data_IF_722641649919
#
_entry.id   IF_722641649919
#
_cell.length_a   1.000
_cell.length_b   1.000
_cell.length_c   1.000
_cell.angle_alpha   90.00
_cell.angle_beta   90.00
_cell.angle_gamma   90.00
#
_symmetry.space_group_name_H-M   'P 1'
#
loop_
_entity.id
_entity.type
_entity.pdbx_description
1 polymer ?
#
# COMPACT_ATOMS: atom_id res chain seq x y z
N UNK A 1 -3.59 -20.45 9.56
CA UNK A 1 -3.88 -19.80 8.75
C UNK A 1 -3.44 -19.63 8.02
N UNK A 2 -3.35 -20.43 6.67
CA UNK A 2 -2.25 -20.30 5.54
C UNK A 2 -3.18 -19.47 4.67
N UNK A 3 -2.44 -18.06 4.84
CA UNK A 3 -3.17 -16.63 4.12
C UNK A 3 -1.56 -17.03 2.93
N UNK A 4 -1.35 -17.45 2.16
CA UNK A 4 -0.43 -17.11 0.62
C UNK A 4 -0.96 -15.74 0.05
N UNK A 5 -1.82 -14.61 1.05
CA UNK A 5 -1.84 -13.55 -0.19
C UNK A 5 0.23 -12.92 -0.38
N UNK A 6 0.30 -13.24 -1.78
CA UNK A 6 1.31 -12.83 -2.49
C UNK A 6 1.03 -10.99 -2.90
N UNK A 7 1.22 -10.02 -2.38
CA UNK A 7 1.10 -8.76 -2.80
C UNK A 7 2.33 -7.96 -3.64
N UNK A 8 2.20 -7.40 -4.49
CA UNK A 8 2.96 -6.77 -5.67
C UNK A 8 2.53 -5.65 -6.09
N UNK A 9 2.73 -4.58 -4.86
CA UNK A 9 2.48 -3.34 -5.55
C UNK A 9 3.22 -2.46 -6.38
N UNK A 10 2.69 -1.64 -7.63
CA UNK A 10 3.34 -0.93 -7.82
C UNK A 10 4.31 0.07 -7.98
N UNK A 11 4.27 0.69 -6.12
CA UNK A 11 5.51 1.60 -6.16
C UNK A 11 5.50 1.01 -3.87
N UNK A 12 6.25 1.09 -3.40
CA UNK A 12 6.83 0.61 -1.64
C UNK A 12 7.62 2.09 -1.92
N UNK A 13 7.22 3.15 -1.27
CA UNK A 13 8.15 4.29 -1.02
C UNK A 13 8.73 4.81 0.77
N UNK A 14 9.95 4.67 0.86
CA UNK A 14 10.40 4.80 2.13
C UNK A 14 10.81 6.41 2.50
N UNK A 15 10.03 7.07 2.99
CA UNK A 15 10.44 8.61 3.73
C UNK A 15 12.08 8.54 4.63
N UNK A 16 12.38 10.00 4.57
CA UNK A 16 13.25 9.92 5.64
C UNK A 16 12.92 9.64 7.07
N UNK A 17 11.88 9.77 7.28
CA UNK A 17 11.10 9.84 8.53
C UNK A 17 10.61 8.64 9.11
N UNK A 18 11.30 7.73 8.51
CA UNK A 18 10.94 6.15 8.87
C UNK A 18 8.98 5.35 8.60
N UNK A 19 8.95 6.39 7.79
CA UNK A 19 7.32 6.26 7.10
C UNK A 19 7.44 5.57 5.99
N UNK A 20 6.70 4.74 5.63
CA UNK A 20 6.62 3.77 4.28
C UNK A 20 5.12 3.81 3.71
N UNK A 21 4.97 3.89 2.18
CA UNK A 21 3.83 4.28 1.75
C UNK A 21 3.93 2.76 0.38
N UNK A 22 2.85 1.73 0.63
CA UNK A 22 2.47 1.33 -0.58
C UNK A 22 1.75 1.97 -1.69
N UNK A 23 1.70 2.01 -2.20
CA UNK A 23 1.00 3.01 -3.14
C UNK A 23 0.36 1.92 -4.99
N UNK A 24 -0.85 1.74 -5.09
CA UNK A 24 -1.14 1.58 -6.14
C UNK A 24 -2.01 1.95 -6.98
N UNK A 25 -2.05 2.35 -8.60
CA UNK A 25 -1.96 3.40 -9.09
C UNK A 25 -2.25 2.55 -10.62
N UNK A 26 -3.65 3.13 -10.79
CA UNK A 26 -5.15 2.59 -11.22
C UNK A 26 -4.74 3.30 -12.70
N UNK A 27 -4.88 2.75 -14.28
CA UNK A 27 -5.55 3.17 -15.04
C UNK A 27 -6.97 3.12 -15.13
N UNK A 28 -8.06 2.32 -14.70
CA UNK A 28 -9.01 1.99 -14.64
C UNK A 28 -9.61 1.20 -13.69
N UNK A 29 -10.24 0.98 -12.86
CA UNK A 29 -11.00 0.55 -11.94
C UNK A 29 -11.93 -0.73 -12.58
N UNK A 30 -11.27 -2.02 -11.73
CA UNK A 30 -12.12 -3.39 -12.25
C UNK A 30 -11.62 -4.04 -10.60
N UNK A 31 -13.15 -4.56 -10.55
CA UNK A 31 -13.71 -5.20 -9.28
C UNK A 31 -12.39 -6.62 -9.04
N UNK A 32 -11.02 -6.96 -9.73
CA UNK A 32 -10.38 -7.64 -8.75
C UNK A 32 -9.48 -6.65 -8.07
N UNK A 33 -9.54 -5.28 -7.65
CA UNK A 33 -8.97 -4.77 -6.75
C UNK A 33 -9.14 -4.65 -5.67
N UNK A 34 -10.70 -5.06 -4.99
CA UNK A 34 -10.80 -5.34 -3.74
C UNK A 34 -9.93 -6.23 -2.55
N UNK A 35 -9.83 -7.42 -3.39
CA UNK A 35 -8.65 -8.36 -2.54
C UNK A 35 -7.22 -7.77 -2.62
N UNK A 36 -6.85 -7.37 -3.32
CA UNK A 36 -5.79 -6.98 -3.23
C UNK A 36 -5.16 -5.76 -1.80
N UNK A 37 -6.44 -4.81 -2.44
CA UNK A 37 -6.39 -3.88 -1.30
C UNK A 37 -6.58 -4.33 -0.02
N UNK A 38 -7.56 -5.84 0.19
CA UNK A 38 -7.59 -5.80 1.57
C UNK A 38 -6.45 -6.73 2.26
N UNK A 39 -5.56 -7.22 1.18
CA UNK A 39 -4.19 -7.63 1.74
C UNK A 39 -3.61 -6.80 2.20
N UNK A 40 -3.46 -5.68 1.45
CA UNK A 40 -2.56 -4.74 1.54
C UNK A 40 -2.44 -4.17 2.76
N UNK A 41 -3.94 -3.30 3.61
CA UNK A 41 -4.44 -3.50 4.74
C UNK A 41 -4.22 -3.97 5.62
N UNK A 42 -4.62 -5.48 5.40
CA UNK A 42 -4.38 -6.57 6.28
C UNK A 42 -2.70 -6.57 7.37
N UNK A 43 -1.83 -5.79 5.64
CA UNK A 43 -0.14 -6.01 5.95
C UNK A 43 0.29 -4.77 6.79
N UNK A 44 -0.49 -3.77 6.67
CA UNK A 44 0.06 -2.44 7.06
C UNK A 44 -0.48 -2.67 8.68
N UNK A 45 -1.63 -3.25 8.31
CA UNK A 45 -2.31 -3.35 10.22
C UNK A 45 -0.79 -4.01 10.89
N UNK A 46 -0.49 -5.14 10.31
CA UNK A 46 0.29 -6.76 10.99
C UNK A 46 1.68 -5.42 11.28
N UNK A 47 2.10 -4.80 10.38
CA UNK A 47 3.45 -4.25 10.26
C UNK A 47 3.35 -3.14 11.44
N UNK A 48 2.39 -2.40 11.52
CA UNK A 48 2.17 -1.32 12.02
C UNK A 48 1.86 -1.71 13.94
N UNK A 49 1.68 -3.29 14.04
CA UNK A 49 1.30 -3.78 15.42
C UNK A 49 2.93 -3.40 16.05
N UNK A 50 3.99 -3.86 15.66
CA UNK A 50 5.47 -3.53 16.02
C UNK A 50 6.28 -2.19 15.52
N UNK A 51 6.86 -1.45 15.93
CA UNK A 51 7.15 -0.14 15.73
C UNK A 51 8.20 -0.11 15.33
N UNK A 52 9.36 -1.39 15.21
CA UNK A 52 10.38 -1.68 14.92
C UNK A 52 10.24 -1.61 13.29
N UNK A 53 9.55 -1.68 12.37
CA UNK A 53 9.35 -1.50 11.11
C UNK A 53 9.08 -0.22 10.60
N UNK A 54 9.00 0.40 11.68
CA UNK A 54 8.45 2.24 11.25
C UNK A 54 6.98 2.37 11.06
N UNK A 55 6.49 3.26 10.24
CA UNK A 55 4.68 3.20 10.04
C UNK A 55 4.51 3.33 8.83
N UNK A 56 3.84 2.54 8.46
CA UNK A 56 2.82 2.14 7.43
C UNK A 56 1.88 2.75 6.52
N UNK A 57 1.48 2.59 5.66
CA UNK A 57 0.91 3.18 4.99
C UNK A 57 0.12 2.56 4.16
N UNK A 58 -1.30 2.52 2.92
CA UNK A 58 -1.54 1.91 1.81
C UNK A 58 -2.34 3.29 1.48
N UNK A 59 -2.43 3.55 -0.02
CA UNK A 59 -3.23 3.93 -0.95
C UNK A 59 -3.10 3.70 -1.97
N UNK A 60 -4.40 4.16 -2.95
CA UNK A 60 -4.50 3.69 -4.41
C UNK A 60 -5.10 4.59 -4.85
N UNK A 61 -4.63 5.19 -5.95
CA UNK A 61 -4.86 5.83 -7.07
C UNK A 61 -5.69 5.49 -8.01
N UNK A 62 -6.80 6.47 -8.30
CA UNK A 62 -7.46 6.65 -9.87
C UNK A 62 -6.96 7.05 -10.88
N UNK A 63 -5.75 8.18 -10.49
CA UNK A 63 -5.36 8.68 -11.92
C UNK A 63 -3.85 8.53 -11.62
N UNK A 64 -2.59 8.17 -12.15
CA UNK A 64 -1.43 8.60 -12.29
C UNK A 64 -0.73 10.04 -12.21
N UNK A 65 -1.66 10.74 -12.06
CA UNK A 65 -1.70 12.14 -12.30
C UNK A 65 -1.39 12.77 -10.52
N UNK A 66 -2.25 11.99 -9.92
CA UNK A 66 -2.34 12.07 -8.26
C UNK A 66 -1.30 11.90 -7.38
N UNK A 67 0.03 11.15 -8.15
CA UNK A 67 0.84 10.62 -7.77
C UNK A 67 2.03 11.61 -6.55
N UNK A 68 1.77 12.36 -7.35
CA UNK A 68 2.75 13.98 -6.32
C UNK A 68 1.74 14.28 -5.17
N UNK A 69 0.50 14.34 -5.01
CA UNK A 69 0.20 14.60 -4.08
C UNK A 69 -0.42 13.65 -2.76
N UNK A 70 -0.07 12.45 -3.19
CA UNK A 70 0.03 10.96 -2.53
C UNK A 70 1.26 10.79 -1.79
N UNK A 71 2.35 11.59 -2.03
CA UNK A 71 3.34 11.53 -1.65
C UNK A 71 4.64 12.24 -0.85
N UNK A 72 3.89 13.90 -1.39
CA UNK A 72 3.97 14.95 -0.47
C UNK A 72 3.24 14.94 0.82
#
# INVERSE_FOLDING_TARGET
>A
MNLKFTIFPDFIIKFADNRYLILEVKGRKTDQDSAKWTSAKELVRAVNLNSNFGVWEFKALEKPSDVFEAVM
#
